data_IF_603754805883
#
_entry.id   IF_603754805883
#
_cell.length_a   1.000
_cell.length_b   1.000
_cell.length_c   1.000
_cell.angle_alpha   90.00
_cell.angle_beta   90.00
_cell.angle_gamma   90.00
#
_symmetry.space_group_name_H-M   'P 1'
#
loop_
_entity.id
_entity.type
_entity.pdbx_description
1 polymer ?
#
# COMPACT_ATOMS: atom_id res chain seq x y z
N UNK A 1 -2.30 3.99 41.14
CA UNK A 1 -2.41 3.04 41.38
C UNK A 1 -2.31 2.15 40.05
N UNK A 2 -0.87 1.24 39.70
CA UNK A 2 -0.87 0.06 38.42
C UNK A 2 -1.53 -0.82 38.34
N UNK A 3 -2.90 -0.35 37.51
CA UNK A 3 -3.56 -1.76 37.54
C UNK A 3 -3.13 -2.38 36.71
N UNK A 4 -3.04 -3.75 36.36
CA UNK A 4 -2.67 -4.60 35.48
C UNK A 4 -4.03 -5.62 35.63
N UNK A 5 -4.90 -5.66 33.99
CA UNK A 5 -4.97 -7.43 33.73
C UNK A 5 -4.89 -8.12 33.53
N UNK A 6 -4.19 -9.42 34.01
CA UNK A 6 -3.26 -10.84 33.75
C UNK A 6 -4.57 -11.68 34.05
N UNK A 7 -4.62 -12.12 32.83
CA UNK A 7 -5.48 -13.67 32.57
C UNK A 7 -4.66 -14.33 32.46
N UNK A 8 -4.32 -14.86 33.81
CA UNK A 8 -3.16 -16.22 33.80
C UNK A 8 -3.98 -17.90 34.18
N UNK A 9 -3.71 -18.89 33.91
CA UNK A 9 -3.71 -19.49 34.97
C UNK A 9 -3.29 -19.52 36.04
N UNK A 10 -2.71 -20.00 37.21
CA UNK A 10 -2.40 -19.28 38.05
C UNK A 10 -0.97 -19.98 38.22
N UNK A 11 0.01 -19.95 37.75
CA UNK A 11 1.59 -20.27 38.10
C UNK A 11 2.63 -18.80 37.46
N UNK A 12 3.19 -18.62 37.67
CA UNK A 12 4.07 -17.26 37.24
C UNK A 12 5.12 -18.27 36.09
N UNK A 13 5.10 -19.15 35.69
CA UNK A 13 5.66 -19.73 34.20
C UNK A 13 4.31 -20.30 33.11
N UNK A 14 3.53 -19.84 33.30
CA UNK A 14 2.77 -20.03 31.79
C UNK A 14 3.08 -19.14 30.57
N UNK A 15 2.44 -19.41 29.65
CA UNK A 15 2.36 -18.50 28.54
C UNK A 15 1.08 -17.44 28.73
N UNK A 16 0.70 -16.35 28.14
CA UNK A 16 -0.49 -15.48 28.48
C UNK A 16 -0.20 -14.40 27.98
N UNK A 17 -1.61 -13.90 28.24
CA UNK A 17 -1.68 -12.20 27.68
C UNK A 17 -1.87 -11.49 28.87
N UNK A 18 -0.44 -10.29 28.75
CA UNK A 18 0.09 -9.71 29.69
C UNK A 18 -0.82 -7.92 29.10
N UNK A 19 -1.07 -7.63 30.16
CA UNK A 19 -1.52 -5.83 29.82
C UNK A 19 -0.75 -5.54 31.36
N UNK A 20 0.08 -4.88 31.02
CA UNK A 20 1.23 -4.55 31.89
C UNK A 20 2.41 -2.85 31.91
N UNK A 21 2.51 -2.26 32.66
CA UNK A 21 3.44 -1.04 32.55
C UNK A 21 4.81 -1.33 32.65
N UNK A 22 6.27 -0.93 31.97
CA UNK A 22 7.49 -0.88 32.59
C UNK A 22 7.84 0.32 33.06
N UNK A 23 8.92 -0.22 33.56
CA UNK A 23 9.42 1.26 34.19
C UNK A 23 9.81 2.80 33.50
N UNK A 24 8.73 3.46 32.90
CA UNK A 24 8.97 4.60 32.16
C UNK A 24 7.39 4.69 31.34
N UNK A 25 6.60 4.60 32.12
CA UNK A 25 5.13 5.32 31.99
C UNK A 25 4.77 4.66 30.43
N UNK A 26 5.18 3.67 30.42
CA UNK A 26 5.07 2.60 28.61
C UNK A 26 4.01 1.83 29.13
N UNK A 27 2.89 1.90 28.91
CA UNK A 27 1.76 0.65 28.79
C UNK A 27 1.75 -0.59 27.36
N UNK A 28 2.11 -2.25 28.36
CA UNK A 28 2.37 -3.50 26.67
C UNK A 28 1.07 -3.73 26.46
N UNK A 29 0.83 -4.31 25.73
CA UNK A 29 -0.05 -5.46 25.93
C UNK A 29 0.70 -6.45 24.81
N UNK A 30 1.21 -8.01 25.57
CA UNK A 30 2.23 -8.72 25.14
C UNK A 30 1.65 -10.21 25.92
N UNK A 31 1.69 -11.08 24.56
CA UNK A 31 1.75 -12.76 25.22
C UNK A 31 3.27 -12.96 25.42
N UNK A 32 3.12 -13.25 26.84
CA UNK A 32 4.36 -14.05 27.36
C UNK A 32 4.49 -15.39 27.03
N UNK A 33 5.83 -15.66 25.95
CA UNK A 33 6.16 -16.72 25.65
C UNK A 33 5.39 -17.32 24.30
N UNK A 34 4.09 -16.63 23.63
CA UNK A 34 3.99 -17.08 22.01
C UNK A 34 5.20 -16.71 21.20
N UNK A 35 4.92 -16.88 20.02
CA UNK A 35 5.79 -16.28 19.04
C UNK A 35 5.21 -15.24 18.16
N UNK A 36 3.81 -15.05 18.52
CA UNK A 36 2.78 -14.37 17.91
C UNK A 36 2.01 -13.57 19.11
N UNK A 37 1.64 -12.35 19.02
CA UNK A 37 0.03 -11.44 19.14
C UNK A 37 -0.64 -11.29 18.57
N UNK A 38 -1.93 -12.40 18.71
CA UNK A 38 -3.42 -12.05 17.72
C UNK A 38 -4.30 -11.03 17.83
N UNK A 39 -4.72 -11.05 17.14
CA UNK A 39 -6.20 -10.39 17.24
C UNK A 39 -7.54 -11.35 16.42
N UNK A 40 -8.16 -11.77 16.31
CA UNK A 40 -9.49 -12.64 16.19
C UNK A 40 -10.61 -12.07 16.19
N UNK A 41 -11.47 -13.01 14.88
CA UNK A 41 -12.94 -12.87 14.63
C UNK A 41 -13.52 -14.03 13.91
N UNK A 42 -14.12 -14.45 15.11
CA UNK A 42 -15.28 -15.75 14.03
C UNK A 42 -13.82 -17.04 14.07
N UNK A 43 -12.91 -16.90 14.95
CA UNK A 43 -11.72 -18.35 14.61
C UNK A 43 -10.87 -18.12 13.81
N UNK A 44 -10.58 -16.62 13.42
CA UNK A 44 -9.93 -16.13 12.18
C UNK A 44 -9.08 -15.15 12.79
N UNK A 45 -7.81 -15.25 12.59
CA UNK A 45 -6.67 -14.02 12.42
C UNK A 45 -7.02 -13.08 11.88
N UNK A 46 -6.92 -11.60 12.19
CA UNK A 46 -7.09 -10.71 11.90
C UNK A 46 -6.24 -9.53 11.65
N UNK A 47 -5.51 -9.60 13.09
CA UNK A 47 -3.64 -9.02 13.01
C UNK A 47 -2.88 -9.96 13.74
N UNK A 48 -1.85 -10.10 13.14
CA UNK A 48 -0.67 -10.97 13.60
C UNK A 48 0.68 -10.05 14.10
N UNK A 49 0.83 -9.90 15.09
CA UNK A 49 2.26 -9.04 15.24
C UNK A 49 3.27 -10.36 15.62
N UNK A 50 4.44 -10.91 14.62
CA UNK A 50 5.30 -11.58 15.05
C UNK A 50 6.57 -11.77 15.81
N UNK A 51 7.13 -12.54 16.12
CA UNK A 51 8.41 -12.29 17.26
C UNK A 51 10.17 -11.25 16.26
N UNK A 52 9.67 -11.33 15.01
CA UNK A 52 10.06 -9.99 14.58
C UNK A 52 9.85 -8.98 14.54
N UNK A 53 8.60 -8.81 14.78
CA UNK A 53 8.20 -7.33 14.87
C UNK A 53 7.36 -7.25 13.45
N UNK A 54 6.94 -8.43 12.52
CA UNK A 54 6.16 -7.92 11.56
C UNK A 54 4.70 -8.25 11.79
N UNK A 55 4.11 -7.24 11.18
CA UNK A 55 2.89 -7.33 11.26
C UNK A 55 1.99 -7.71 9.91
N UNK A 56 0.95 -8.70 10.43
CA UNK A 56 0.26 -9.30 9.16
C UNK A 56 -1.11 -8.90 9.25
N UNK A 57 -2.08 -8.23 7.87
CA UNK A 57 -3.36 -8.23 8.17
C UNK A 57 -4.05 -9.11 7.76
N UNK A 58 -4.92 -10.43 8.22
CA UNK A 58 -5.39 -11.46 8.17
C UNK A 58 -4.00 -12.56 7.16
N UNK A 59 -2.99 -12.13 7.69
CA UNK A 59 -1.74 -13.34 7.80
C UNK A 59 -0.99 -13.32 8.86
N UNK A 60 -1.29 -15.05 8.78
CA UNK A 60 -0.74 -15.84 10.22
C UNK A 60 0.64 -15.98 10.45
N UNK A 61 1.46 -15.66 9.09
CA UNK A 61 3.13 -15.37 9.27
C UNK A 61 3.91 -14.93 8.03
N UNK A 62 3.23 -13.08 8.80
CA UNK A 62 3.94 -12.45 7.79
C UNK A 62 5.21 -11.97 7.33
N UNK A 63 5.94 -12.22 6.29
CA UNK A 63 7.31 -12.22 5.79
C UNK A 63 8.07 -11.31 5.52
N UNK A 64 6.99 -10.18 5.43
CA UNK A 64 7.49 -8.43 5.56
C UNK A 64 6.98 -7.65 6.70
N UNK A 65 7.86 -6.62 6.96
CA UNK A 65 7.25 -5.44 7.94
C UNK A 65 5.70 -5.16 8.33
N UNK A 66 5.14 -5.51 7.45
CA UNK A 66 3.66 -5.21 6.94
C UNK A 66 3.18 -5.65 5.79
N UNK A 67 2.48 -7.16 5.84
CA UNK A 67 2.06 -7.93 5.08
C UNK A 67 0.47 -8.12 4.94
N UNK A 68 -0.73 -7.83 4.29
CA UNK A 68 -1.67 -8.02 3.99
C UNK A 68 -2.22 -8.92 3.11
N UNK A 69 -3.17 -9.44 3.72
CA UNK A 69 -4.10 -10.97 3.12
C UNK A 69 -4.30 -11.16 1.29
N UNK A 70 -3.99 -9.95 0.43
CA UNK A 70 -4.55 -9.15 -0.56
C UNK A 70 -3.03 -9.67 -1.37
N UNK A 71 -1.99 -9.99 -0.59
CA UNK A 71 -0.42 -10.07 -1.26
C UNK A 71 0.23 -8.31 -1.19
N UNK A 72 -0.22 -7.41 -0.90
CA UNK A 72 0.31 -6.08 -0.76
C UNK A 72 1.17 -6.16 0.74
N UNK A 73 2.41 -5.78 0.46
CA UNK A 73 3.43 -5.33 1.85
C UNK A 73 4.12 -3.90 1.56
N UNK A 74 4.67 -4.31 2.56
CA UNK A 74 5.86 -3.13 2.76
C UNK A 74 7.55 -3.74 2.53
N UNK A 75 8.34 -3.68 2.15
CA UNK A 75 9.27 -4.50 1.67
C UNK A 75 10.09 -3.81 2.99
N UNK A 76 11.42 -4.86 3.39
CA UNK A 76 12.59 -4.46 4.43
C UNK A 76 13.12 -2.94 4.16
N UNK A 77 13.56 -2.48 3.31
CA UNK A 77 13.77 -0.84 3.15
C UNK A 77 12.65 0.08 2.86
N UNK A 78 11.27 -0.37 3.15
CA UNK A 78 10.40 0.34 3.60
C UNK A 78 9.19 0.75 2.32
N UNK A 79 9.78 0.60 1.24
CA UNK A 79 8.61 0.92 -0.20
C UNK A 79 7.30 -0.19 -0.29
N UNK A 80 6.45 0.18 -0.19
CA UNK A 80 5.20 -0.32 -0.26
C UNK A 80 4.66 -0.80 -1.78
N UNK A 81 4.26 -2.32 -1.84
CA UNK A 81 4.68 -3.15 -2.77
C UNK A 81 2.94 -3.42 -3.11
N UNK A 82 2.22 -3.76 -4.24
CA UNK A 82 1.04 -3.58 -4.84
C UNK A 82 0.95 -5.34 -5.05
N UNK A 83 0.14 -5.74 -4.51
CA UNK A 83 0.05 -7.26 -4.89
C UNK A 83 -1.15 -6.71 -6.99
N UNK A 84 -0.31 -7.88 -7.73
CA UNK A 84 -0.29 -7.55 -8.75
C UNK A 84 -0.07 -8.53 -9.82
N UNK A 85 -1.07 -9.80 -9.63
CA UNK A 85 -0.98 -11.31 -9.93
C UNK A 85 -2.23 -10.95 -10.87
N UNK A 86 -2.33 -12.26 -12.36
CA UNK A 86 -3.36 -12.38 -12.88
C UNK A 86 -4.18 -13.60 -12.09
N UNK A 87 -3.94 -14.32 -11.22
CA UNK A 87 -4.28 -14.52 -10.62
C UNK A 87 -5.62 -13.64 -9.40
N UNK A 88 -4.62 -12.69 -8.92
CA UNK A 88 -5.91 -12.07 -8.27
C UNK A 88 -6.47 -10.49 -8.90
N UNK A 89 -6.57 -11.27 -10.71
CA UNK A 89 -7.24 -10.25 -11.55
C UNK A 89 -8.11 -11.02 -12.50
N UNK A 90 -9.17 -10.14 -12.49
CA UNK A 90 -10.21 -10.68 -13.75
C UNK A 90 -10.35 -9.52 -14.92
N UNK A 91 -11.12 -9.99 -15.87
CA UNK A 91 -11.52 -9.51 -16.98
C UNK A 91 -10.11 -8.21 -17.71
N UNK A 92 -8.71 -8.48 -17.58
CA UNK A 92 -8.12 -8.46 -17.98
C UNK A 92 -7.76 -7.89 -19.98
N UNK A 93 -7.95 -6.21 -20.13
CA UNK A 93 -7.98 -5.82 -21.23
C UNK A 93 -6.81 -4.98 -21.66
N UNK A 94 -6.78 -5.26 -22.84
CA UNK A 94 -5.85 -4.03 -23.09
C UNK A 94 -6.27 -2.49 -23.06
N UNK A 95 -5.56 -1.54 -22.00
CA UNK A 95 -5.78 -0.27 -22.22
C UNK A 95 -5.83 0.68 -23.99
N UNK A 96 -6.87 0.88 -23.87
CA UNK A 96 -7.06 1.40 -25.29
C UNK A 96 -6.37 2.70 -25.50
N UNK A 97 -5.96 3.27 -26.61
CA UNK A 97 -4.99 4.41 -26.57
C UNK A 97 -5.43 5.76 -26.80
N UNK A 98 -6.94 5.77 -27.14
CA UNK A 98 -8.13 6.96 -27.14
C UNK A 98 -8.15 7.32 -25.77
N UNK A 99 -8.59 6.24 -25.27
CA UNK A 99 -8.58 6.69 -23.49
C UNK A 99 -7.76 6.88 -22.83
N UNK A 100 -6.60 6.60 -23.52
CA UNK A 100 -5.30 6.89 -22.53
C UNK A 100 -4.56 8.13 -22.95
N UNK A 101 -4.70 8.49 -24.34
CA UNK A 101 -4.32 9.67 -24.52
C UNK A 101 -5.33 11.23 -24.27
N UNK A 102 -6.70 10.76 -24.21
CA UNK A 102 -7.80 11.58 -23.64
C UNK A 102 -7.18 11.75 -22.28
N UNK A 103 -7.31 10.88 -21.38
CA UNK A 103 -6.29 10.65 -20.03
C UNK A 103 -5.38 11.59 -19.66
N UNK A 104 -4.45 11.68 -20.59
CA UNK A 104 -3.28 12.35 -20.15
C UNK A 104 -3.17 13.79 -20.48
N UNK A 105 -3.92 13.95 -21.55
CA UNK A 105 -4.05 15.48 -22.11
C UNK A 105 -4.96 16.15 -21.16
N UNK A 106 -5.75 15.34 -20.14
CA UNK A 106 -6.73 16.05 -19.21
C UNK A 106 -5.90 16.33 -17.72
N UNK A 107 -4.60 15.20 -17.52
CA UNK A 107 -3.95 15.77 -16.41
C UNK A 107 -3.26 16.81 -16.13
N UNK A 108 -3.20 17.45 -15.18
CA UNK A 108 -2.69 18.96 -15.02
C UNK A 108 -2.07 18.88 -13.70
N UNK A 109 -0.36 18.62 -13.34
CA UNK A 109 0.59 18.66 -12.31
C UNK A 109 0.31 19.60 -11.85
N UNK A 110 0.52 19.11 -10.85
CA UNK A 110 0.50 20.72 -9.73
C UNK A 110 1.87 20.85 -8.82
N UNK A 111 2.26 22.07 -8.09
CA UNK A 111 2.74 22.27 -7.09
C UNK A 111 1.78 22.81 -5.74
N UNK A 112 2.04 22.00 -4.74
CA UNK A 112 1.16 21.64 -3.62
C UNK A 112 1.72 21.48 -2.41
N UNK A 113 2.12 21.96 -1.11
CA UNK A 113 1.91 21.80 0.00
C UNK A 113 1.37 21.04 1.08
N UNK A 114 1.31 20.03 1.63
CA UNK A 114 0.35 19.36 3.22
C UNK A 114 -0.39 20.51 4.17
N UNK A 115 -1.60 20.57 4.46
CA UNK A 115 -1.82 21.30 5.73
C UNK A 115 -0.69 21.10 7.04
N UNK A 116 -0.49 19.94 7.16
CA UNK A 116 0.45 19.68 8.05
C UNK A 116 2.01 20.17 7.62
N UNK A 117 2.16 20.15 6.81
CA UNK A 117 3.97 19.75 5.82
C UNK A 117 4.00 21.47 5.13
N UNK A 118 3.95 22.40 6.25
CA UNK A 118 3.56 23.76 5.29
C UNK A 118 5.10 24.31 4.61
N UNK A 119 6.43 23.69 5.14
CA UNK A 119 7.36 24.34 4.31
C UNK A 119 8.07 23.11 3.67
N UNK A 120 7.56 22.23 2.97
CA UNK A 120 7.81 21.28 1.89
C UNK A 120 6.90 21.17 0.59
N UNK A 121 7.34 21.85 -0.56
CA UNK A 121 6.74 21.92 -1.36
C UNK A 121 6.78 19.92 -2.41
N UNK A 122 5.24 19.85 -2.78
CA UNK A 122 5.56 18.25 -3.31
C UNK A 122 5.03 18.61 -4.83
N UNK A 123 5.31 17.65 -5.49
CA UNK A 123 4.50 17.66 -7.28
C UNK A 123 3.72 16.51 -6.99
N UNK A 124 2.20 16.83 -7.65
CA UNK A 124 1.35 15.82 -7.92
C UNK A 124 0.26 16.30 -8.51
N UNK A 125 -0.64 15.99 -8.30
CA UNK A 125 -2.01 15.57 -9.05
C UNK A 125 -2.95 15.91 -7.72
N UNK A 126 -4.11 16.90 -8.11
CA UNK A 126 -5.39 16.54 -7.03
C UNK A 126 -6.42 15.91 -7.68
N UNK A 127 -6.52 14.63 -6.62
CA UNK A 127 -7.48 13.59 -6.98
C UNK A 127 -8.73 13.99 -7.10
N UNK A 128 -9.49 14.99 -7.05
CA UNK A 128 -10.82 15.31 -7.42
C UNK A 128 -10.87 16.29 -9.39
N UNK A 129 -9.60 16.64 -9.40
CA UNK A 129 -9.57 16.79 -10.52
C UNK A 129 -8.61 16.34 -11.91
N UNK A 130 -8.32 15.19 -11.70
CA UNK A 130 -7.96 13.83 -12.47
C UNK A 130 -8.99 13.33 -13.07
N UNK A 131 -8.83 13.11 -14.71
CA UNK A 131 -9.93 12.19 -15.37
C UNK A 131 -10.41 10.82 -14.86
N UNK A 132 -11.60 10.59 -15.52
CA UNK A 132 -12.18 9.32 -14.59
C UNK A 132 -11.70 7.77 -14.76
N UNK A 133 -10.73 8.16 -15.75
CA UNK A 133 -9.83 6.79 -15.73
C UNK A 133 -8.71 6.22 -14.64
N UNK A 134 -8.79 7.47 -14.14
CA UNK A 134 -7.43 7.23 -12.60
C UNK A 134 -7.95 8.17 -11.59
N UNK A 135 -8.87 8.43 -11.54
CA UNK A 135 -9.92 8.64 -10.57
C UNK A 135 -10.56 7.56 -9.83
N UNK A 136 -10.21 7.65 -7.95
CA UNK A 136 -10.54 6.36 -7.18
C UNK A 136 -11.83 6.95 -6.64
N UNK A 137 -12.78 6.04 -6.46
CA UNK A 137 -13.04 6.32 -5.42
C UNK A 137 -13.95 7.51 -5.27
N UNK A 138 -13.98 8.29 -4.14
CA UNK A 138 -14.50 9.79 -4.04
C UNK A 138 -13.66 10.42 -4.30
N UNK A 139 -12.65 10.30 -5.05
CA UNK A 139 -11.67 11.06 -5.19
C UNK A 139 -11.42 12.34 -4.10
N UNK A 140 -10.51 11.41 -3.48
CA UNK A 140 -10.06 12.02 -2.30
C UNK A 140 -8.36 10.91 -2.25
N UNK A 141 -8.23 10.71 -3.39
CA UNK A 141 -6.69 9.29 -3.16
C UNK A 141 -6.36 9.40 -4.53
N UNK A 142 -5.53 8.88 -5.07
CA UNK A 142 -4.59 8.60 -5.69
C UNK A 142 -3.65 7.72 -6.08
N UNK A 143 -3.45 6.66 -7.23
CA UNK A 143 -3.02 5.64 -7.60
C UNK A 143 -1.52 5.99 -8.23
N UNK A 144 -0.84 5.99 -8.14
CA UNK A 144 0.33 6.53 -8.67
C UNK A 144 0.36 5.97 -9.80
N UNK A 145 0.43 4.26 -9.88
CA UNK A 145 0.39 3.23 -10.78
C UNK A 145 -0.60 3.31 -11.51
N UNK A 146 -1.91 3.67 -11.83
CA UNK A 146 -2.90 3.68 -12.55
C UNK A 146 -2.39 5.40 -13.42
N UNK A 147 -1.90 6.35 -13.17
CA UNK A 147 -1.20 7.08 -13.47
C UNK A 147 -0.17 6.46 -14.94
N UNK A 148 0.41 5.51 -13.93
CA UNK A 148 2.18 5.30 -14.86
C UNK A 148 1.53 4.06 -15.68
N UNK A 149 0.24 3.45 -15.82
CA UNK A 149 -0.13 2.68 -16.55
C UNK A 149 -0.77 3.53 -18.01
N UNK A 150 -1.26 4.59 -17.77
CA UNK A 150 -1.98 5.68 -19.09
C UNK A 150 -0.60 6.23 -19.48
N UNK A 151 0.44 6.71 -18.73
CA UNK A 151 1.44 7.02 -19.43
C UNK A 151 1.84 6.36 -19.94
N UNK A 152 2.65 4.96 -19.81
CA UNK A 152 3.40 3.94 -20.23
C UNK A 152 2.39 3.26 -22.03
N UNK A 153 1.24 3.83 -21.72
CA UNK A 153 0.71 3.53 -23.11
C UNK A 153 0.84 4.32 -24.32
N UNK A 154 0.75 5.54 -23.49
CA UNK A 154 1.22 6.55 -24.51
C UNK A 154 2.36 6.50 -24.82
N UNK A 155 3.49 6.51 -24.17
CA UNK A 155 4.55 6.54 -24.35
C UNK A 155 4.99 5.35 -25.22
N UNK A 156 4.54 3.77 -25.03
CA UNK A 156 4.88 3.49 -26.07
C UNK A 156 4.40 3.63 -27.74
N UNK A 157 3.16 4.66 -27.90
CA UNK A 157 2.58 4.90 -28.86
C UNK A 157 3.36 6.01 -30.00
N UNK A 158 3.70 6.76 -28.49
CA UNK A 158 4.27 7.85 -29.12
C UNK A 158 5.86 7.70 -29.87
N UNK A 159 6.78 6.63 -29.64
CA UNK A 159 7.30 5.65 -29.65
C UNK A 159 7.41 4.91 -31.19
N UNK A 160 6.62 4.69 -31.19
CA UNK A 160 6.01 3.94 -32.79
C UNK A 160 6.00 5.16 -33.57
N UNK A 161 5.35 6.17 -33.69
CA UNK A 161 5.22 7.38 -34.69
C UNK A 161 6.78 8.02 -34.77
N UNK A 162 7.36 8.16 -33.64
CA UNK A 162 8.86 8.37 -33.73
C UNK A 162 9.38 7.78 -34.92
N UNK A 163 9.84 6.42 -34.35
CA UNK A 163 10.04 5.27 -35.58
C UNK A 163 9.25 5.68 -37.25
N UNK A 164 8.20 5.16 -37.14
CA UNK A 164 7.70 5.77 -38.43
C UNK A 164 7.96 7.20 -39.17
N UNK A 165 8.49 8.36 -38.09
CA UNK A 165 8.93 9.93 -38.46
C UNK A 165 10.18 9.50 -39.40
N UNK A 166 11.13 8.76 -38.74
CA UNK A 166 12.49 8.62 -39.04
C UNK A 166 12.71 7.67 -40.20
N UNK A 167 12.05 6.50 -40.12
CA UNK A 167 12.28 5.97 -41.67
C UNK A 167 11.85 6.85 -42.80
N UNK A 168 10.72 8.03 -42.44
CA UNK A 168 10.10 8.61 -43.53
C UNK A 168 11.13 9.89 -43.65
N UNK A 169 11.88 10.42 -43.11
CA UNK A 169 12.98 10.85 -42.98
C UNK A 169 14.21 10.42 -43.97
N UNK A 170 14.59 9.04 -43.49
CA UNK A 170 15.70 8.13 -44.27
C UNK A 170 15.05 7.70 -45.68
N UNK A 171 14.02 7.69 -45.72
CA UNK A 171 13.49 7.61 -47.54
C UNK A 171 13.66 9.06 -48.36
N UNK A 172 13.57 10.10 -47.90
CA UNK A 172 13.98 11.68 -48.69
C UNK A 172 15.28 11.65 -48.82
#
# INVERSE_FOLDING_TARGET
MNGNIQIHEQNSSVAGLMITQSSGDTGYIMHNRANTLTIGAGSVDRITIDRDGNVGIAVSRPKYPLEMASGAHVTAGGVWTNSSSRENKENIAVLQLDSATSALMALEPVIFNYKNEVDEDYVGFIAEDVPELVAIGDRNALSTMDIVAVLTRVVQEQQNKIKELEARLDAL
#
